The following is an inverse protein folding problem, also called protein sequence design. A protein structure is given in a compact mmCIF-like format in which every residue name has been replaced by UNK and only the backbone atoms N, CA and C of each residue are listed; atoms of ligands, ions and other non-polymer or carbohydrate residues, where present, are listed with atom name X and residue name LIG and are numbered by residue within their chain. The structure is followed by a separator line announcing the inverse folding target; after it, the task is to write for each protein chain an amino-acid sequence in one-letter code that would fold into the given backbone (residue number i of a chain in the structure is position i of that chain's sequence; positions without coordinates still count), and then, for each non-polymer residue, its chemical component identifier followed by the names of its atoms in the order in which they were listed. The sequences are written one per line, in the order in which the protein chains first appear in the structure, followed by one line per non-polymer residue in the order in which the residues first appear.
data_IF_369383670994
#
_entry.id   IF_369383670994
#
_cell.length_a   1.000
_cell.length_b   1.000
_cell.length_c   1.000
_cell.angle_alpha   90.00
_cell.angle_beta   90.00
_cell.angle_gamma   90.00
#
_symmetry.space_group_name_H-M   'P 1'
#
loop_
_entity.id
_entity.type
_entity.pdbx_description
1 polymer ?
#
# COMPACT_ATOMS: atom_id res chain seq x y z
N UNK A 1 14.61 26.89 -23.39
CA UNK A 1 15.71 25.87 -22.45
C UNK A 1 14.60 24.75 -22.09
N UNK A 2 13.50 24.82 -22.22
CA UNK A 2 12.31 23.65 -21.58
C UNK A 2 11.82 22.83 -22.07
N UNK A 3 12.60 22.48 -23.44
CA UNK A 3 12.33 21.12 -24.34
C UNK A 3 12.90 19.64 -23.65
N UNK A 4 14.70 20.09 -23.99
CA UNK A 4 15.88 18.82 -23.44
C UNK A 4 15.15 18.12 -21.89
N UNK A 5 14.70 19.15 -20.87
CA UNK A 5 14.31 18.56 -19.60
C UNK A 5 12.79 17.97 -19.83
N UNK A 6 12.02 18.00 -20.93
CA UNK A 6 10.63 17.28 -21.35
C UNK A 6 11.18 16.21 -22.28
N UNK A 7 12.27 16.05 -22.65
CA UNK A 7 12.63 14.82 -23.53
C UNK A 7 13.46 13.86 -22.59
N UNK A 8 14.13 14.43 -21.57
CA UNK A 8 15.30 13.61 -20.67
C UNK A 8 14.18 12.80 -19.67
N UNK A 9 13.12 13.53 -19.13
CA UNK A 9 12.47 13.15 -18.45
C UNK A 9 11.48 11.98 -19.25
N UNK A 10 10.69 12.11 -20.14
CA UNK A 10 9.92 11.66 -20.71
C UNK A 10 11.01 9.91 -21.36
N UNK A 11 11.81 10.06 -21.64
CA UNK A 11 13.16 9.13 -21.53
C UNK A 11 13.05 8.09 -20.26
N UNK A 12 13.36 9.24 -19.33
CA UNK A 12 13.32 8.38 -18.06
C UNK A 12 12.30 7.58 -17.48
N UNK A 13 10.91 8.27 -17.68
CA UNK A 13 9.68 7.84 -17.76
C UNK A 13 9.39 6.32 -18.51
N UNK A 14 9.77 6.39 -19.80
CA UNK A 14 9.57 5.42 -20.14
C UNK A 14 10.76 4.34 -20.46
N UNK A 15 12.04 4.31 -19.66
CA UNK A 15 12.46 3.48 -19.66
C UNK A 15 12.49 3.01 -17.99
N UNK A 16 11.66 3.42 -17.13
CA UNK A 16 11.04 2.99 -15.84
C UNK A 16 10.04 2.11 -16.46
N UNK A 17 8.81 2.79 -17.21
CA UNK A 17 8.23 1.75 -17.97
C UNK A 17 8.04 0.03 -18.35
N UNK A 18 8.92 0.42 -18.96
CA UNK A 18 9.65 -0.94 -19.62
C UNK A 18 10.26 -1.70 -18.34
N UNK A 19 11.13 -1.22 -17.84
CA UNK A 19 11.70 -2.24 -16.68
C UNK A 19 10.29 -2.67 -16.02
N UNK A 20 9.01 -1.87 -15.69
CA UNK A 20 8.28 -2.37 -14.46
C UNK A 20 7.34 -3.40 -15.72
N UNK A 21 7.17 -3.36 -16.73
CA UNK A 21 6.65 -4.06 -17.26
C UNK A 21 6.98 -5.26 -17.47
N UNK A 22 8.34 -5.24 -18.02
CA UNK A 22 9.82 -6.47 -18.30
C UNK A 22 9.18 -7.39 -17.48
N UNK A 23 9.67 -6.99 -15.97
CA UNK A 23 9.71 -7.78 -14.76
C UNK A 23 8.12 -8.30 -14.45
N UNK A 24 6.94 -7.56 -14.54
CA UNK A 24 5.88 -8.06 -14.11
C UNK A 24 5.80 -9.33 -14.82
N UNK A 25 5.73 -9.02 -15.93
CA UNK A 25 5.66 -9.83 -17.14
C UNK A 25 6.17 -11.21 -16.51
N UNK A 26 7.95 -11.00 -16.22
CA UNK A 26 8.23 -12.53 -16.03
C UNK A 26 8.06 -12.47 -14.51
N UNK A 27 7.75 -12.09 -13.79
CA UNK A 27 7.23 -12.93 -12.38
C UNK A 27 5.74 -13.37 -12.59
N UNK A 28 4.49 -12.99 -13.53
CA UNK A 28 3.90 -13.83 -13.68
C UNK A 28 4.14 -14.95 -14.47
N UNK A 29 5.09 -15.50 -15.33
CA UNK A 29 5.21 -16.78 -15.66
C UNK A 29 6.15 -17.61 -14.82
N UNK A 30 7.46 -16.81 -14.53
CA UNK A 30 8.65 -17.99 -13.95
C UNK A 30 8.52 -17.53 -12.17
N UNK A 31 7.65 -16.65 -11.61
CA UNK A 31 7.49 -15.89 -10.20
C UNK A 31 8.64 -15.58 -9.85
N UNK A 32 8.47 -14.64 -8.63
CA UNK A 32 9.28 -13.88 -7.82
C UNK A 32 10.63 -14.18 -7.94
N UNK A 33 10.76 -15.59 -7.29
CA UNK A 33 12.32 -16.23 -7.09
C UNK A 33 13.09 -17.04 -8.23
N UNK A 34 12.07 -17.08 -9.07
CA UNK A 34 12.57 -17.48 -10.51
C UNK A 34 13.24 -16.69 -11.59
N UNK A 35 13.39 -15.54 -11.00
CA UNK A 35 13.42 -14.17 -12.39
C UNK A 35 14.89 -13.59 -11.14
N UNK A 36 15.98 -13.02 -12.34
CA UNK A 36 16.94 -12.34 -11.55
C UNK A 36 17.55 -10.74 -12.41
N UNK A 37 17.71 -10.22 -11.69
CA UNK A 37 17.49 -8.76 -12.77
C UNK A 37 18.21 -8.49 -13.54
N UNK A 38 19.27 -9.75 -14.11
CA UNK A 38 19.56 -9.96 -15.40
C UNK A 38 18.13 -10.64 -16.58
N UNK A 39 17.58 -11.28 -16.11
CA UNK A 39 16.68 -11.59 -16.48
C UNK A 39 15.64 -10.51 -17.14
N UNK A 40 15.25 -9.64 -16.55
CA UNK A 40 14.76 -8.41 -16.40
C UNK A 40 15.53 -7.70 -17.26
N UNK A 41 16.43 -6.97 -17.37
CA UNK A 41 17.55 -6.33 -18.40
C UNK A 41 17.42 -7.29 -19.63
N UNK A 42 18.12 -8.10 -19.77
CA UNK A 42 17.86 -9.27 -21.34
C UNK A 42 16.60 -8.85 -21.55
N UNK A 43 15.47 -8.59 -21.42
CA UNK A 43 13.78 -8.49 -21.88
C UNK A 43 14.04 -6.85 -21.93
N UNK A 44 14.99 -6.05 -21.70
CA UNK A 44 14.92 -4.72 -22.14
C UNK A 44 15.90 -4.24 -22.91
N UNK A 45 15.44 -3.23 -23.24
CA UNK A 45 17.34 -2.69 -24.34
C UNK A 45 17.99 -2.37 -23.16
N UNK A 46 18.06 -2.36 -21.65
CA UNK A 46 18.03 -1.76 -20.80
C UNK A 46 19.70 -2.22 -20.54
N UNK A 47 20.82 -1.25 -19.54
CA UNK A 47 21.83 -2.10 -18.81
C UNK A 47 21.61 -2.26 -17.34
N UNK A 48 22.13 -3.46 -17.23
CA UNK A 48 21.76 -3.54 -15.06
C UNK A 48 22.49 -2.74 -14.16
N UNK A 49 23.51 -1.70 -14.94
CA UNK A 49 23.55 -0.16 -14.42
C UNK A 49 22.45 0.73 -14.56
N UNK A 50 21.76 0.98 -15.72
CA UNK A 50 20.96 1.27 -15.88
C UNK A 50 19.21 1.32 -15.05
N UNK A 51 19.31 -0.14 -14.69
CA UNK A 51 18.06 -0.78 -13.46
C UNK A 51 18.36 -0.14 -12.49
N UNK A 52 19.73 -0.56 -11.88
CA UNK A 52 19.78 0.05 -10.05
C UNK A 52 19.66 1.40 -10.48
N UNK A 53 19.90 2.72 -11.12
CA UNK A 53 19.57 3.65 -11.23
C UNK A 53 17.90 3.90 -11.08
N UNK A 54 17.15 3.05 -11.36
CA UNK A 54 15.60 3.56 -11.02
C UNK A 54 14.91 2.74 -10.00
N UNK A 55 15.41 1.22 -9.47
CA UNK A 55 15.21 -0.21 -8.77
C UNK A 55 16.64 -0.41 -7.81
N UNK A 56 16.66 0.15 -6.57
CA UNK A 56 17.61 -0.69 -5.56
C UNK A 56 18.18 -1.97 -5.73
N UNK A 57 16.47 -2.67 -5.79
CA UNK A 57 16.57 -3.92 -5.77
C UNK A 57 15.41 -4.68 -6.60
N UNK A 58 14.86 -5.61 -6.88
CA UNK A 58 14.08 -6.48 -7.85
C UNK A 58 13.13 -6.09 -6.92
N UNK A 59 12.33 -6.66 -5.49
CA UNK A 59 11.70 -6.33 -5.29
C UNK A 59 10.87 -4.93 -5.04
N UNK A 60 12.11 -3.79 -5.33
CA UNK A 60 11.43 -2.22 -5.52
C UNK A 60 10.47 -2.26 -6.72
N UNK A 61 10.69 -3.03 -7.56
CA UNK A 61 9.35 -3.11 -8.49
C UNK A 61 7.91 -3.29 -7.83
N UNK A 62 8.19 -4.43 -7.41
CA UNK A 62 7.16 -4.76 -7.16
C UNK A 62 6.45 -3.72 -5.82
N UNK A 63 7.02 -3.50 -4.85
CA UNK A 63 6.45 -2.26 -3.80
C UNK A 63 6.70 -0.76 -4.55
N UNK A 64 6.62 -0.91 -5.14
CA UNK A 64 6.74 0.63 -6.41
C UNK A 64 5.63 1.59 -5.91
N UNK A 65 4.70 1.35 -5.58
CA UNK A 65 3.90 1.93 -5.26
C UNK A 65 3.13 2.27 -3.70
N UNK A 66 4.32 1.83 -2.75
CA UNK A 66 4.03 1.71 -1.50
C UNK A 66 4.11 2.98 -1.05
N UNK A 67 4.92 3.57 -1.30
CA UNK A 67 5.29 5.10 -0.70
C UNK A 67 3.88 6.12 -1.27
N UNK A 68 3.93 6.13 -2.71
CA UNK A 68 2.71 6.92 -2.65
C UNK A 68 1.15 6.49 -2.22
N UNK A 69 1.04 5.03 -1.95
CA UNK A 69 0.06 4.96 -1.03
C UNK A 69 0.25 5.32 -0.11
N UNK A 70 0.72 5.04 0.72
CA UNK A 70 1.08 5.50 2.18
C UNK A 70 0.95 7.30 2.13
N UNK A 71 1.36 7.67 1.04
CA UNK A 71 1.05 9.09 1.28
C UNK A 71 0.12 9.91 0.65
N UNK A 72 -0.90 9.00 0.02
CA UNK A 72 -2.40 9.32 -0.47
C UNK A 72 -3.35 8.89 1.30
N UNK A 73 -2.99 8.07 1.67
CA UNK A 73 -3.19 7.43 3.03
C UNK A 73 -3.34 8.34 3.95
N UNK A 74 -1.71 9.09 4.09
CA UNK A 74 -2.09 10.13 4.98
C UNK A 74 -2.55 11.26 4.82
N UNK A 75 -2.54 11.86 3.39
CA UNK A 75 -3.38 13.15 2.97
C UNK A 75 -5.16 12.81 3.28
N UNK A 76 -5.57 11.47 3.30
CA UNK A 76 -6.90 11.38 3.40
C UNK A 76 -6.89 10.82 5.44
N UNK A 77 -6.17 10.71 5.60
CA UNK A 77 -6.60 10.73 7.28
C UNK A 77 -6.39 12.35 7.69
N UNK A 78 -5.64 12.95 7.11
CA UNK A 78 -5.76 14.61 7.87
C UNK A 78 -6.55 15.27 7.14
N UNK A 79 -6.79 14.66 6.17
CA UNK A 79 -8.24 15.45 5.44
C UNK A 79 -9.77 15.23 6.56
N UNK A 80 -9.77 13.87 7.14
CA UNK A 80 -11.20 13.17 7.61
C UNK A 80 -11.72 13.85 8.71
N UNK A 81 -13.17 14.25 8.58
CA UNK A 81 -13.47 15.22 9.38
C UNK A 81 -14.68 14.34 9.97
N UNK A 82 -14.57 14.57 11.27
CA UNK A 82 -16.30 13.87 11.97
C UNK A 82 -17.23 15.05 11.81
N UNK A 83 -18.15 14.32 11.95
CA UNK A 83 -19.65 14.93 12.16
C UNK A 83 -19.67 15.26 13.69
N UNK A 84 -19.93 14.61 14.17
CA UNK A 84 -19.69 14.50 15.94
C UNK A 84 -18.62 14.39 16.78
N UNK A 85 -17.56 15.06 16.37
CA UNK A 85 -16.22 15.73 16.87
C UNK A 85 -15.65 14.31 17.59
N UNK A 86 -15.67 13.24 17.65
CA UNK A 86 -15.08 11.68 17.70
C UNK A 86 -13.69 11.71 16.77
N UNK A 87 -12.59 11.53 17.15
CA UNK A 87 -11.39 10.82 16.38
C UNK A 87 -12.08 9.51 15.40
N UNK A 88 -12.05 8.84 15.94
CA UNK A 88 -12.43 7.51 15.70
C UNK A 88 -13.66 7.58 14.51
N UNK A 89 -14.32 8.18 14.22
CA UNK A 89 -15.40 8.72 13.15
C UNK A 89 -14.72 8.86 12.36
N UNK A 90 -13.66 9.99 12.26
CA UNK A 90 -12.86 10.63 11.39
C UNK A 90 -11.89 9.52 10.72
N UNK A 91 -11.60 8.79 11.46
CA UNK A 91 -10.33 7.53 10.77
C UNK A 91 -11.43 6.71 10.40
N UNK A 92 -12.31 6.23 10.70
CA UNK A 92 -13.43 5.36 10.22
C UNK A 92 -13.44 6.00 8.54
N UNK A 93 -14.32 7.51 8.67
CA UNK A 93 -13.87 8.29 7.62
C UNK A 93 -12.89 8.24 6.16
N UNK A 94 -11.65 8.11 7.03
CA UNK A 94 -10.60 8.00 5.95
C UNK A 94 -10.49 6.48 5.41
N UNK A 95 -10.58 5.66 6.20
CA UNK A 95 -10.68 4.26 5.93
C UNK A 95 -11.52 4.12 4.83
N UNK A 96 -12.70 4.67 4.78
CA UNK A 96 -13.91 4.14 3.81
C UNK A 96 -13.33 5.00 2.36
N UNK A 97 -12.79 6.27 2.56
CA UNK A 97 -12.62 6.74 1.24
C UNK A 97 -11.31 6.30 1.05
N UNK A 98 -10.58 5.64 1.21
CA UNK A 98 -9.16 5.12 1.13
C UNK A 98 -9.86 3.90 0.65
N UNK A 99 -10.85 2.63 1.14
CA UNK A 99 -11.12 1.43 0.43
C UNK A 99 -11.95 1.80 -1.17
N UNK A 100 -12.45 3.00 -0.85
CA UNK A 100 -13.09 2.96 -2.62
C UNK A 100 -12.15 3.42 -3.46
N UNK A 101 -11.03 4.30 -3.40
CA UNK A 101 -9.34 4.49 -3.69
C UNK A 101 -8.83 3.01 -3.68
N UNK A 102 -8.86 2.24 -3.52
CA UNK A 102 -8.31 0.65 -3.25
C UNK A 102 -9.62 -0.02 -4.50
N UNK A 103 -10.60 -0.09 -4.22
CA UNK A 103 -11.30 -0.27 -5.52
C UNK A 103 -10.82 0.03 -6.45
N UNK A 104 -10.97 0.74 -6.78
CA UNK A 104 -10.63 1.90 -8.05
C UNK A 104 -9.56 1.16 -8.71
N UNK A 105 -8.09 0.67 -7.99
CA UNK A 105 -6.91 0.45 -8.71
C UNK A 105 -6.78 -1.28 -8.36
N UNK A 106 -7.92 -2.26 -8.11
CA UNK A 106 -8.37 -3.46 -7.23
C UNK A 106 -7.57 -4.29 -8.68
N UNK A 107 -7.38 -4.30 -9.88
CA UNK A 107 -6.93 -5.00 -10.68
C UNK A 107 -5.16 -5.18 -10.31
N UNK A 108 -4.50 -3.95 -10.50
CA UNK A 108 -3.50 -3.63 -9.85
C UNK A 108 -2.84 -3.97 -8.85
N UNK A 109 -3.44 -4.27 -7.78
CA UNK A 109 -3.40 -4.80 -6.24
C UNK A 109 -3.34 -5.86 -6.24
N UNK A 110 -4.77 -6.74 -7.00
CA UNK A 110 -4.68 -8.05 -6.82
C UNK A 110 -3.50 -8.99 -7.81
N UNK A 111 -2.72 -7.79 -8.86
CA UNK A 111 -1.78 -8.40 -9.55
C UNK A 111 -0.55 -8.49 -8.84
N UNK A 112 -0.74 -7.32 -7.97
CA UNK A 112 0.71 -7.46 -7.36
C UNK A 112 0.81 -8.14 -5.91
N UNK A 113 -0.78 -8.47 -5.11
CA UNK A 113 -1.02 -9.78 -4.53
C UNK A 113 -0.32 -10.40 -4.95
N UNK A 114 -0.81 -11.41 -5.73
CA UNK A 114 0.02 -12.54 -6.67
C UNK A 114 1.15 -12.60 -6.81
N UNK A 115 1.77 -11.68 -7.06
CA UNK A 115 3.32 -11.83 -6.89
C UNK A 115 3.82 -11.68 -5.46
N UNK A 116 3.44 -10.90 -4.51
CA UNK A 116 3.53 -11.24 -3.29
C UNK A 116 3.73 -12.44 -2.86
N UNK A 117 2.38 -13.31 -3.05
CA UNK A 117 2.09 -14.60 -2.08
C UNK A 117 3.17 -15.66 -3.15
N UNK A 118 3.74 -15.20 -4.13
CA UNK A 118 4.43 -16.52 -4.52
C UNK A 118 5.79 -16.45 -4.23
N UNK A 119 5.94 -15.98 -3.51
CA UNK A 119 7.39 -15.47 -2.65
C UNK A 119 7.10 -15.36 -1.20
N UNK A 120 7.74 -16.06 -0.02
CA UNK A 120 7.54 -16.12 1.79
C UNK A 120 8.52 -14.88 1.81
N UNK A 121 9.52 -14.40 1.29
CA UNK A 121 10.54 -13.57 1.16
C UNK A 121 9.27 -11.86 0.67
N UNK A 122 8.97 -12.44 -0.11
CA UNK A 122 7.92 -10.72 0.11
C UNK A 122 6.97 -10.94 0.52
N UNK A 123 6.28 -12.09 0.96
CA UNK A 123 5.24 -11.92 2.10
C UNK A 123 5.86 -11.12 3.42
N UNK A 124 7.01 -11.84 4.24
CA UNK A 124 7.81 -11.22 4.72
C UNK A 124 8.04 -9.70 4.77
N UNK A 125 8.57 -9.26 3.62
CA UNK A 125 8.93 -7.81 3.33
C UNK A 125 6.81 -6.62 3.09
N UNK A 126 6.09 -7.51 2.90
CA UNK A 126 5.09 -6.92 3.03
C UNK A 126 4.16 -6.87 4.66
N UNK A 127 4.20 -7.78 5.05
CA UNK A 127 3.91 -7.11 6.72
C UNK A 127 5.00 -6.50 7.18
N UNK A 128 6.44 -6.38 6.73
CA UNK A 128 7.30 -5.15 7.00
C UNK A 128 6.68 -3.77 6.21
N UNK A 129 5.71 -3.92 5.69
CA UNK A 129 5.37 -2.12 4.66
C UNK A 129 4.04 -1.98 5.60
N UNK A 130 3.38 -2.63 6.10
CA UNK A 130 2.05 -3.12 6.84
C UNK A 130 2.63 -1.71 7.47
N UNK A 131 3.38 -1.16 8.64
CA UNK A 131 3.82 -0.75 9.88
C UNK A 131 3.85 0.42 9.01
N UNK A 132 4.00 1.18 8.03
CA UNK A 132 3.81 2.31 7.53
C UNK A 132 2.63 3.15 7.35
N UNK A 133 1.54 2.11 7.22
CA UNK A 133 -0.05 2.60 6.80
C UNK A 133 0.12 2.55 8.74
N UNK A 134 0.11 1.25 9.37
CA UNK A 134 -0.06 1.53 11.09
C UNK A 134 0.05 2.98 11.62
N UNK A 135 1.57 2.98 11.28
CA UNK A 135 2.13 4.63 12.12
C UNK A 135 1.54 5.80 11.33
N UNK A 136 0.88 5.56 9.94
CA UNK A 136 0.35 7.18 9.79
C UNK A 136 -0.80 6.36 10.21
N UNK A 137 -1.50 5.69 10.97
CA UNK A 137 -3.27 5.89 11.87
C UNK A 137 -2.81 6.24 13.21
N UNK A 138 -1.13 5.99 13.54
CA UNK A 138 -1.30 6.25 14.86
C UNK A 138 -0.66 7.84 15.12
N UNK A 139 0.08 8.41 13.87
CA UNK A 139 0.30 9.66 13.53
C UNK A 139 -0.69 11.11 13.76
N UNK A 140 -1.65 10.51 12.68
CA UNK A 140 -2.90 11.25 12.81
C UNK A 140 -3.82 11.03 14.35
N UNK A 141 -3.79 10.11 15.05
CA UNK A 141 -4.50 10.09 16.35
C UNK A 141 -3.73 10.80 17.47
N UNK A 142 -2.93 10.78 17.36
CA UNK A 142 -1.37 11.29 18.40
C UNK A 142 -1.45 12.70 17.67
N UNK A 143 -1.84 13.73 16.80
CA UNK A 143 -1.40 14.73 16.13
C UNK A 143 -3.01 15.32 17.41
N UNK A 144 -4.25 14.09 16.82
CA UNK A 144 -5.42 14.82 17.34
C UNK A 144 -5.67 14.80 18.61
N UNK A 145 -5.44 13.99 19.47
CA UNK A 145 -4.98 14.56 20.88
C UNK A 145 -4.31 15.33 21.83
N UNK A 146 -3.25 15.44 20.62
CA UNK A 146 -2.01 16.24 21.55
C UNK A 146 -1.56 15.55 22.38
N UNK A 147 0.34 16.31 22.64
CA UNK A 147 1.22 15.63 23.06
C UNK A 147 0.82 15.25 24.42
N UNK A 148 1.91 14.22 24.74
CA UNK A 148 1.78 13.09 25.78
C UNK A 148 1.86 11.86 26.02
N UNK A 149 2.83 11.06 27.01
CA UNK A 149 2.86 9.95 26.97
C UNK A 149 1.54 8.94 27.41
N UNK A 150 0.57 9.74 27.89
CA UNK A 150 -0.61 9.16 27.88
C UNK A 150 -1.34 8.89 26.70
N UNK A 151 -1.37 10.22 26.31
CA UNK A 151 -1.90 10.12 24.60
C UNK A 151 -1.17 9.26 23.61
N UNK A 152 0.21 9.18 23.85
CA UNK A 152 1.24 8.53 22.92
C UNK A 152 0.22 7.02 23.09
N UNK A 153 0.38 6.26 23.94
CA UNK A 153 -0.13 5.09 24.74
C UNK A 153 -1.45 4.53 24.11
N UNK A 154 -2.67 5.38 24.28
CA UNK A 154 -3.79 5.29 23.84
C UNK A 154 -3.52 5.30 22.20
N UNK A 155 -3.07 6.59 21.59
CA UNK A 155 -2.86 6.54 20.08
C UNK A 155 -2.35 5.22 19.39
N UNK A 156 -0.85 4.82 20.40
CA UNK A 156 -0.47 3.21 19.73
C UNK A 156 -1.88 2.00 19.75
N UNK A 157 -2.17 2.06 20.68
CA UNK A 157 -3.38 0.79 21.06
C UNK A 157 -4.51 1.26 20.24
N UNK A 158 -5.40 2.54 19.70
CA UNK A 158 -6.34 2.52 18.68
C UNK A 158 -5.70 2.30 17.53
N UNK A 159 -4.18 2.60 16.90
CA UNK A 159 -3.89 2.50 15.54
C UNK A 159 -3.45 0.78 15.54
N UNK A 160 -2.90 0.15 16.36
CA UNK A 160 -2.84 -1.25 16.04
C UNK A 160 -4.10 -1.90 16.24
N UNK A 161 -4.97 -1.57 16.89
CA UNK A 161 -6.40 -2.50 16.78
C UNK A 161 -7.12 -2.16 15.16
N UNK A 162 -7.02 -0.85 15.14
CA UNK A 162 -8.16 -0.46 14.04
C UNK A 162 -6.49 -1.05 12.90
N UNK A 163 -5.76 -1.27 12.39
CA UNK A 163 -5.14 -2.06 11.17
C UNK A 163 -5.02 -3.59 11.26
N UNK A 164 -5.27 -3.75 12.52
CA UNK A 164 -5.22 -5.48 12.55
C UNK A 164 -6.68 -5.59 12.33
N UNK A 165 -7.89 -4.37 12.08
CA UNK A 165 -9.22 -4.89 11.15
C UNK A 165 -8.93 -4.90 9.63
N UNK A 166 -8.20 -3.28 9.69
CA UNK A 166 -7.82 -3.14 8.30
C UNK A 166 -7.29 -4.36 7.15
N UNK A 167 -5.96 -5.04 7.95
CA UNK A 167 -5.00 -6.25 7.80
C UNK A 167 -5.95 -7.55 6.88
N UNK A 168 -6.83 -7.75 8.24
CA UNK A 168 -8.14 -9.28 7.93
C UNK A 168 -9.11 -8.97 6.84
N UNK A 169 -9.33 -7.38 6.75
CA UNK A 169 -10.11 -7.31 5.36
C UNK A 169 -9.33 -7.61 4.00
N UNK A 170 -8.35 -6.72 3.97
CA UNK A 170 -7.43 -6.99 2.65
C UNK A 170 -7.31 -8.64 2.49
N UNK A 171 -6.92 -8.69 2.96
CA UNK A 171 -6.41 -10.43 3.07
C UNK A 171 -7.56 -11.02 2.29
N UNK A 172 -9.17 -11.26 3.46
CA UNK A 172 -10.21 -11.57 3.07
C UNK A 172 -10.52 -11.34 1.70
N UNK A 173 -10.32 -9.64 1.31
CA UNK A 173 -10.51 -9.05 -0.02
C UNK A 173 -9.64 -10.01 -1.14
N UNK A 174 -8.54 -10.05 -0.95
CA UNK A 174 -7.86 -10.42 -1.42
C UNK A 174 -7.56 -11.96 -2.59
N UNK A 175 -8.20 -12.56 -1.08
CA UNK A 175 -8.33 -14.27 -1.11
C UNK A 175 -10.10 -14.59 -1.46
N UNK A 176 -10.67 -13.44 -2.13
CA UNK A 176 -11.63 -13.24 -2.61
C UNK A 176 -12.02 -13.03 -3.67
N UNK A 177 -10.89 -12.67 -4.67
CA UNK A 177 -10.31 -12.03 -5.85
C UNK A 177 -10.84 -10.89 -6.26
N UNK A 178 -10.62 -9.83 -4.95
CA UNK A 178 -11.29 -7.91 -4.70
C UNK A 178 -12.97 -8.21 -5.47
N UNK A 179 -13.63 -9.65 -5.56
CA UNK A 179 -14.72 -9.64 -5.86
C UNK A 179 -16.06 -8.79 -5.21
N UNK A 180 -15.67 -8.87 -3.86
CA UNK A 180 -16.82 -8.07 -3.26
C UNK A 180 -16.56 -6.54 -2.60
N UNK A 181 -17.50 -5.61 -2.27
CA UNK A 181 -16.89 -4.26 -2.15
C UNK A 181 -16.07 -4.24 -0.57
N UNK A 182 -15.12 -3.66 -0.82
CA UNK A 182 -14.03 -3.56 -0.02
C UNK A 182 -14.28 -2.39 1.42
N UNK A 183 -15.01 -1.32 0.76
CA UNK A 183 -15.61 -0.59 1.54
C UNK A 183 -16.80 -1.09 2.50
N UNK A 184 -17.87 -2.17 1.93
CA UNK A 184 -18.38 -2.82 2.89
C UNK A 184 -17.76 -3.64 3.99
N UNK A 185 -16.93 -4.46 3.58
CA UNK A 185 -16.20 -5.40 4.38
C UNK A 185 -15.26 -4.42 5.68
N UNK A 186 -14.80 -3.23 5.29
CA UNK A 186 -14.59 -2.57 6.02
C UNK A 186 -15.05 -1.57 6.97
N UNK A 187 -16.12 -1.40 6.68
CA UNK A 187 -17.69 -1.21 7.74
C UNK A 187 -17.84 -2.11 8.31
N UNK A 188 -18.08 -3.24 8.43
CA UNK A 188 -18.69 -4.16 8.61
C UNK A 188 -17.32 -4.77 9.66
N UNK A 189 -15.70 -4.86 9.37
CA UNK A 189 -14.78 -4.75 10.80
C UNK A 189 -14.93 -3.97 11.41
N UNK A 190 -15.01 -2.67 11.55
CA UNK A 190 -15.05 -1.06 12.32
C UNK A 190 -16.20 -1.28 13.18
N UNK A 191 -17.52 -1.92 12.72
CA UNK A 191 -18.74 -2.17 13.67
C UNK A 191 -18.16 -3.40 14.58
N UNK A 192 -17.73 -4.33 13.87
CA UNK A 192 -16.78 -5.21 15.62
C UNK A 192 -16.02 -4.61 16.26
N UNK A 193 -14.97 -4.04 15.84
CA UNK A 193 -14.16 -3.36 16.80
C UNK A 193 -14.48 -2.33 17.43
N UNK A 194 -15.57 -1.57 17.12
CA UNK A 194 -16.35 0.11 17.83
C UNK A 194 -17.20 -0.69 18.98
N UNK A 195 -18.35 -2.29 18.46
CA UNK A 195 -19.46 -2.38 19.33
C UNK A 195 -18.87 -3.17 20.01
N UNK A 196 -17.94 -4.20 20.38
CA UNK A 196 -17.02 -4.50 21.17
C UNK A 196 -16.68 -6.10 20.81
N UNK A 197 -16.27 -6.80 21.68
CA UNK A 197 -16.25 -8.39 21.83
C UNK A 197 -17.83 -9.08 21.98
N UNK A 198 -18.76 -8.40 22.66
CA UNK A 198 -20.09 -8.87 22.76
C UNK A 198 -20.85 -9.34 21.65
N UNK A 199 -20.20 -10.72 21.33
CA UNK A 199 -21.26 -12.24 20.31
C UNK A 199 -21.70 -13.20 21.33
#
# INVERSE_FOLDING_TARGET
MKREGSLRERKKADTRRVLIESAQSLFFTRGFDGVSVEDIVEKTNVSRSTFFRYFKTKEAIVFRNHKPRVAIFKEMLSKAKSNDGKITTAIKNALVSFSGYYDSIKKELLDEYRVVMSSPYLIAKDIEKDRDFEDAIFEEIYKRLGEGQKNRYRARILAAAIFGCARIVMENWFEGGCKNSLEKLGRESLEILFLGFDF
#
